data_IF_507569347392
#
_entry.id   IF_507569347392
#
_cell.length_a   1.000
_cell.length_b   1.000
_cell.length_c   1.000
_cell.angle_alpha   90.00
_cell.angle_beta   90.00
_cell.angle_gamma   90.00
#
_symmetry.space_group_name_H-M   'P 1'
#
loop_
_entity.id
_entity.type
_entity.pdbx_description
1 polymer ?
#
# COMPACT_ATOMS: atom_id res chain seq x y z
N UNK A 1 -20.63 16.86 -17.53
CA UNK A 1 -21.29 16.23 -16.88
C UNK A 1 -20.71 16.35 -15.22
N UNK A 2 -20.86 17.61 -13.99
CA UNK A 2 -20.35 17.38 -12.76
C UNK A 2 -18.68 16.91 -12.40
N UNK A 3 -18.06 18.82 -13.10
CA UNK A 3 -17.04 19.25 -12.70
C UNK A 3 -17.80 19.63 -11.44
N UNK A 4 -17.56 19.61 -10.15
CA UNK A 4 -17.91 20.72 -8.92
C UNK A 4 -16.89 21.43 -8.41
N UNK A 5 -17.09 22.58 -8.43
CA UNK A 5 -16.35 24.08 -8.09
C UNK A 5 -15.83 23.79 -6.71
N UNK A 6 -14.37 23.77 -6.81
CA UNK A 6 -13.61 24.41 -5.70
C UNK A 6 -13.83 25.39 -5.62
N UNK A 7 -14.85 25.84 -4.65
CA UNK A 7 -14.84 27.75 -4.41
C UNK A 7 -14.66 27.33 -2.79
N UNK A 8 -12.99 28.02 -2.80
CA UNK A 8 -12.42 28.54 -1.86
C UNK A 8 -13.46 28.96 -0.71
N UNK A 9 -14.32 28.01 0.52
CA UNK A 9 -14.93 28.93 1.33
C UNK A 9 -13.74 29.46 2.17
N UNK A 10 -13.86 31.01 2.60
CA UNK A 10 -13.26 32.27 2.82
C UNK A 10 -14.48 31.88 4.82
N UNK A 11 -14.69 30.38 4.70
CA UNK A 11 -15.23 30.28 6.50
C UNK A 11 -14.46 29.39 7.09
N UNK A 12 -13.56 30.16 7.77
CA UNK A 12 -13.17 30.38 9.50
C UNK A 12 -13.87 28.88 9.66
N UNK A 13 -12.90 27.91 10.40
CA UNK A 13 -12.95 26.64 11.15
C UNK A 13 -14.80 25.92 11.13
N UNK A 14 -14.87 24.95 11.10
CA UNK A 14 -15.82 24.41 11.18
C UNK A 14 -16.54 24.08 12.83
N UNK A 15 -17.83 24.30 12.78
CA UNK A 15 -18.40 23.62 14.18
C UNK A 15 -17.60 22.81 14.69
N UNK A 16 -17.66 21.10 13.75
CA UNK A 16 -16.77 20.20 14.13
C UNK A 16 -15.65 20.50 14.26
N UNK A 17 -15.00 20.90 13.55
CA UNK A 17 -13.22 21.07 13.83
C UNK A 17 -13.33 22.52 15.16
N UNK A 18 -14.30 23.52 15.52
CA UNK A 18 -14.03 23.76 16.54
C UNK A 18 -13.87 22.64 17.88
N UNK A 19 -15.12 21.70 18.00
CA UNK A 19 -15.17 21.08 18.61
C UNK A 19 -13.92 20.14 18.63
N UNK A 20 -13.50 19.95 17.88
CA UNK A 20 -12.53 18.86 17.72
C UNK A 20 -11.16 19.23 18.33
N UNK A 21 -10.96 20.53 17.74
CA UNK A 21 -9.73 21.66 18.45
C UNK A 21 -10.07 21.65 20.14
N UNK A 22 -10.98 22.27 20.66
CA UNK A 22 -11.32 21.74 21.70
C UNK A 22 -11.17 21.22 22.66
N UNK A 23 -11.73 20.03 22.29
CA UNK A 23 -12.09 18.48 22.52
C UNK A 23 -10.43 18.10 23.43
N UNK A 24 -9.78 18.43 22.10
CA UNK A 24 -8.25 17.84 22.25
C UNK A 24 -7.53 18.80 23.13
N UNK A 25 -7.72 19.94 22.73
CA UNK A 25 -6.95 20.75 23.77
C UNK A 25 -7.74 21.05 25.27
N UNK A 26 -8.73 20.61 25.92
CA UNK A 26 -9.73 20.10 26.76
C UNK A 26 -9.00 18.82 27.92
N UNK A 27 -8.39 17.99 26.53
CA UNK A 27 -7.75 16.57 27.03
C UNK A 27 -6.49 16.84 27.35
N UNK A 28 -5.66 18.06 27.28
CA UNK A 28 -4.51 18.29 27.44
C UNK A 28 -3.93 18.14 26.20
N UNK A 29 -4.30 17.90 24.97
CA UNK A 29 -3.34 17.38 23.88
C UNK A 29 -2.80 19.30 23.81
N UNK A 30 -2.10 19.90 23.47
CA UNK A 30 -1.63 21.26 23.05
C UNK A 30 -0.44 21.45 21.82
N UNK A 31 -0.66 22.15 20.86
CA UNK A 31 -0.01 22.52 19.62
C UNK A 31 1.31 22.06 19.56
N UNK A 32 2.10 22.67 21.11
CA UNK A 32 3.65 22.56 20.71
C UNK A 32 3.90 21.44 21.37
N UNK A 33 3.16 19.95 22.17
CA UNK A 33 3.32 18.95 22.23
C UNK A 33 3.04 17.88 20.98
N UNK A 34 1.85 18.12 19.70
CA UNK A 34 2.03 18.04 18.83
C UNK A 34 3.21 18.06 17.80
N UNK A 35 3.60 19.53 18.16
CA UNK A 35 4.81 19.53 17.28
C UNK A 35 6.15 19.23 17.61
N UNK A 36 6.26 18.62 18.77
CA UNK A 36 7.65 18.03 19.35
C UNK A 36 7.18 16.26 18.93
N UNK A 37 6.21 16.08 18.72
CA UNK A 37 5.77 14.50 19.19
C UNK A 37 6.26 13.99 17.30
N UNK A 38 5.62 15.02 16.51
CA UNK A 38 6.09 15.18 14.88
C UNK A 38 7.49 14.94 14.25
N UNK A 39 8.07 15.94 15.37
CA UNK A 39 9.64 15.94 14.94
C UNK A 39 10.46 14.99 15.96
N UNK A 40 9.88 13.92 16.94
CA UNK A 40 10.28 12.79 17.48
C UNK A 40 9.64 11.74 16.58
N UNK A 41 8.80 11.77 15.97
CA UNK A 41 7.95 10.49 14.71
C UNK A 41 9.37 10.36 13.75
N UNK A 42 9.74 9.22 13.46
CA UNK A 42 10.37 8.58 12.85
C UNK A 42 9.75 8.60 11.81
N UNK A 43 10.84 9.17 10.63
CA UNK A 43 10.17 9.03 8.94
C UNK A 43 9.73 7.81 8.69
N UNK A 44 8.54 7.77 8.34
CA UNK A 44 7.21 6.26 8.23
C UNK A 44 8.23 5.98 7.02
N UNK A 45 8.99 4.39 6.87
CA UNK A 45 9.33 4.07 5.65
C UNK A 45 8.47 3.89 4.63
N UNK A 46 8.95 4.49 3.34
CA UNK A 46 7.85 4.45 2.23
C UNK A 46 8.29 3.36 1.74
N UNK A 47 6.70 2.86 1.06
CA UNK A 47 6.76 1.50 0.79
C UNK A 47 6.04 1.71 -0.52
N UNK A 48 7.10 0.71 -1.36
CA UNK A 48 6.33 0.97 -2.87
C UNK A 48 5.64 -0.80 -3.41
N UNK A 49 4.40 -0.35 -3.67
CA UNK A 49 3.49 -1.52 -3.87
C UNK A 49 2.92 -1.52 -5.30
N UNK A 50 3.19 -2.35 -5.97
CA UNK A 50 2.71 -2.61 -7.39
C UNK A 50 1.93 -3.36 -6.85
N UNK A 51 0.55 -3.23 -7.80
CA UNK A 51 -0.64 -3.99 -8.26
C UNK A 51 -0.89 -4.65 -9.54
N UNK A 52 -0.29 -5.60 -9.72
CA UNK A 52 -1.09 -6.73 -10.56
C UNK A 52 -2.30 -7.44 -10.81
N UNK A 53 -3.24 -6.85 -11.58
CA UNK A 53 -4.38 -7.37 -11.93
C UNK A 53 -4.23 -8.57 -12.97
N UNK A 54 -4.01 -10.01 -12.10
CA UNK A 54 -4.09 -10.99 -13.39
C UNK A 54 -5.83 -11.37 -13.26
N UNK A 55 -6.23 -11.11 -13.71
CA UNK A 55 -8.09 -11.68 -14.11
C UNK A 55 -7.81 -13.14 -13.88
N UNK A 56 -8.22 -14.05 -13.07
CA UNK A 56 -8.26 -15.17 -13.21
C UNK A 56 -6.79 -16.04 -12.83
N UNK A 57 -5.78 -15.19 -12.28
CA UNK A 57 -4.44 -15.35 -11.58
C UNK A 57 -3.44 -16.02 -12.41
N UNK A 58 -2.25 -15.99 -12.11
CA UNK A 58 -1.17 -16.81 -12.73
C UNK A 58 -1.44 -18.18 -12.78
N UNK A 59 -0.59 -18.71 -13.42
CA UNK A 59 -0.86 -20.31 -14.74
C UNK A 59 -0.21 -21.23 -13.39
N UNK A 60 -0.98 -22.15 -13.20
CA UNK A 60 0.03 -23.23 -12.04
C UNK A 60 1.31 -23.65 -13.30
N UNK A 61 1.01 -23.96 -14.37
CA UNK A 61 2.65 -24.30 -15.05
C UNK A 61 3.07 -23.26 -15.01
N UNK A 62 3.44 -21.67 -14.76
CA UNK A 62 4.25 -20.71 -14.20
C UNK A 62 4.65 -20.28 -12.95
N UNK A 63 3.99 -21.25 -11.76
CA UNK A 63 4.37 -20.82 -10.59
C UNK A 63 4.41 -22.44 -9.89
N UNK A 64 3.99 -23.35 -10.23
CA UNK A 64 3.98 -24.24 -8.92
C UNK A 64 4.51 -25.70 -10.04
N UNK A 65 4.08 -26.07 -11.00
CA UNK A 65 4.42 -26.95 -11.74
C UNK A 65 4.96 -26.56 -13.42
N UNK A 66 6.35 -26.39 -12.90
CA UNK A 66 7.12 -25.67 -14.27
C UNK A 66 6.97 -26.74 -15.26
N UNK A 67 7.28 -28.29 -14.54
CA UNK A 67 7.40 -29.50 -15.61
C UNK A 67 8.69 -29.16 -16.63
N UNK A 68 9.69 -28.67 -16.13
CA UNK A 68 11.54 -28.12 -16.33
C UNK A 68 11.84 -29.02 -17.52
N UNK A 69 11.12 -30.97 -17.28
CA UNK A 69 11.95 -32.06 -18.10
C UNK A 69 10.69 -31.78 -19.46
N UNK A 70 9.90 -31.14 -19.33
CA UNK A 70 8.96 -31.64 -20.75
C UNK A 70 9.30 -30.92 -21.39
N UNK A 71 8.85 -31.30 -23.00
CA UNK A 71 9.26 -30.66 -24.51
C UNK A 71 8.38 -29.18 -23.88
N UNK A 72 9.21 -28.15 -25.12
CA UNK A 72 9.44 -26.65 -25.02
C UNK A 72 7.60 -26.37 -25.59
N UNK A 73 6.53 -27.02 -26.13
CA UNK A 73 5.21 -26.92 -25.89
C UNK A 73 4.26 -27.33 -25.08
N UNK A 74 5.03 -28.08 -24.25
CA UNK A 74 4.44 -28.27 -23.08
C UNK A 74 4.68 -28.01 -21.69
N UNK A 75 5.64 -27.50 -21.49
CA UNK A 75 6.40 -25.95 -20.61
C UNK A 75 6.20 -24.87 -20.33
N UNK A 76 6.32 -24.18 -19.43
CA UNK A 76 6.28 -22.56 -19.33
C UNK A 76 7.03 -22.40 -20.02
N UNK A 77 7.24 -20.96 -20.50
CA UNK A 77 8.31 -20.18 -20.75
C UNK A 77 9.64 -19.82 -20.07
N UNK A 78 8.85 -20.03 -18.76
CA UNK A 78 9.39 -19.34 -17.36
C UNK A 78 10.75 -20.63 -17.04
N UNK A 79 11.86 -20.43 -17.15
CA UNK A 79 13.03 -21.28 -16.08
C UNK A 79 12.66 -21.38 -14.46
N UNK A 80 12.51 -22.43 -14.09
CA UNK A 80 12.70 -22.22 -12.56
C UNK A 80 14.06 -21.87 -12.18
N UNK A 81 13.70 -21.24 -11.41
CA UNK A 81 14.66 -20.13 -9.82
C UNK A 81 14.23 -20.56 -8.50
N UNK A 82 15.67 -21.02 -8.34
CA UNK A 82 15.52 -21.89 -6.99
C UNK A 82 14.86 -20.57 -5.59
N UNK A 83 14.17 -21.32 -4.37
CA UNK A 83 13.87 -20.41 -3.45
C UNK A 83 15.08 -20.47 -2.52
N UNK A 84 14.89 -19.64 -1.19
CA UNK A 84 15.08 -19.95 -0.26
C UNK A 84 15.16 -21.33 0.47
N UNK A 85 13.92 -21.67 0.30
CA UNK A 85 13.21 -23.37 0.74
C UNK A 85 14.43 -24.38 0.00
N UNK A 86 15.24 -24.98 0.47
CA UNK A 86 15.52 -26.44 -0.28
C UNK A 86 14.56 -26.96 -0.91
N UNK A 87 14.82 -27.52 -2.12
CA UNK A 87 14.27 -28.37 -2.89
C UNK A 87 13.34 -27.24 -3.64
N UNK A 88 12.44 -26.36 -3.07
CA UNK A 88 11.50 -25.63 -3.99
C UNK A 88 12.18 -25.14 -5.02
N UNK A 89 11.32 -24.58 -5.92
CA UNK A 89 11.50 -24.13 -7.30
C UNK A 89 10.36 -23.29 -7.62
N UNK A 90 10.27 -22.10 -7.90
CA UNK A 90 9.10 -21.12 -8.53
C UNK A 90 9.58 -20.78 -10.00
N UNK A 91 8.95 -20.72 -11.06
CA UNK A 91 9.32 -19.89 -12.28
C UNK A 91 8.19 -19.35 -12.97
#
# INVERSE_FOLDING_TARGET
MAGQNQLASWNAVSRREALRMGGLTALGLSLPQVLRAQQAAKPKREVNCILLWMLGGPSHIDMYDLKPNAPSEIRGELRPIPTNVPGTHIG
#
